data_IF_315036845888
#
_entry.id   IF_315036845888
#
_cell.length_a   1.000
_cell.length_b   1.000
_cell.length_c   1.000
_cell.angle_alpha   90.00
_cell.angle_beta   90.00
_cell.angle_gamma   90.00
#
_symmetry.space_group_name_H-M   'P 1'
#
loop_
_entity.id
_entity.type
_entity.pdbx_description
1 polymer ?
#
# COMPACT_ATOMS: atom_id res chain seq x y z
N UNK A 1 1.29 12.65 1.19
CA UNK A 1 2.00 12.26 -0.65
C UNK A 1 3.41 13.14 -0.99
N UNK A 2 4.01 12.26 -2.03
CA UNK A 2 5.18 12.64 -1.40
C UNK A 2 5.53 13.40 -2.42
N UNK A 3 6.57 14.35 -2.52
CA UNK A 3 7.19 15.27 -3.69
C UNK A 3 7.48 14.68 -5.13
N UNK A 4 7.80 13.03 -4.67
CA UNK A 4 7.59 12.14 -6.02
C UNK A 4 6.75 12.25 -6.90
N UNK A 5 5.50 12.21 -6.54
CA UNK A 5 3.86 11.74 -7.08
C UNK A 5 4.07 13.03 -8.46
N UNK A 6 4.58 14.23 -8.21
CA UNK A 6 4.70 15.52 -9.12
C UNK A 6 5.91 15.30 -10.21
N UNK A 7 6.91 14.64 -9.98
CA UNK A 7 7.70 14.04 -11.30
C UNK A 7 6.74 13.01 -11.62
N UNK A 8 6.46 11.72 -11.27
CA UNK A 8 5.76 10.90 -12.07
C UNK A 8 4.14 11.41 -12.93
N UNK A 9 3.37 12.53 -12.26
CA UNK A 9 2.55 13.12 -13.03
C UNK A 9 3.00 14.15 -14.59
N UNK A 10 4.19 14.83 -14.06
CA UNK A 10 4.81 15.45 -15.48
C UNK A 10 5.18 14.50 -16.11
N UNK A 11 5.59 13.51 -16.04
CA UNK A 11 6.20 12.47 -16.90
C UNK A 11 5.44 11.34 -17.77
N UNK A 12 4.56 11.25 -16.90
CA UNK A 12 3.30 10.01 -17.16
C UNK A 12 2.08 10.79 -17.76
N UNK A 13 1.99 12.04 -17.19
CA UNK A 13 0.77 12.97 -17.76
C UNK A 13 -0.49 11.78 -17.01
N UNK A 14 -0.60 10.79 -15.90
CA UNK A 14 -1.51 10.20 -15.33
C UNK A 14 -1.66 10.89 -13.66
N UNK A 15 -3.23 10.85 -13.51
CA UNK A 15 -3.54 11.29 -12.59
C UNK A 15 -2.79 10.67 -11.40
N UNK A 16 -2.06 10.59 -10.46
CA UNK A 16 -1.79 10.00 -9.17
C UNK A 16 -3.03 10.57 -7.92
N UNK A 17 -3.09 9.44 -7.48
CA UNK A 17 -3.70 9.60 -6.54
C UNK A 17 -3.07 9.27 -4.80
N UNK A 18 -3.34 9.76 -3.65
CA UNK A 18 -3.12 9.05 -2.44
C UNK A 18 -2.78 7.54 -2.42
N UNK A 19 -3.40 6.86 -2.73
CA UNK A 19 -2.96 5.39 -2.78
C UNK A 19 -1.70 5.15 -3.59
N UNK A 20 -1.36 6.21 -4.60
CA UNK A 20 -0.37 5.89 -4.90
C UNK A 20 1.02 6.36 -4.49
N UNK A 21 0.93 6.78 -2.68
CA UNK A 21 2.02 6.72 -1.82
C UNK A 21 1.82 5.72 -0.64
N UNK A 22 2.37 5.09 -0.53
CA UNK A 22 2.22 4.19 0.88
C UNK A 22 3.78 4.53 1.61
N UNK A 23 3.10 4.87 2.63
CA UNK A 23 4.33 4.84 3.80
C UNK A 23 4.28 3.78 4.94
N UNK A 24 5.72 3.46 5.91
CA UNK A 24 5.69 2.43 6.74
C UNK A 24 4.54 2.76 7.82
N UNK A 25 3.90 3.85 8.32
CA UNK A 25 3.20 3.92 9.47
C UNK A 25 1.98 4.04 8.94
N UNK A 26 1.86 4.31 7.17
CA UNK A 26 0.36 3.53 7.11
C UNK A 26 0.01 1.78 7.34
N UNK A 27 1.30 1.72 6.76
CA UNK A 27 1.34 0.22 6.63
C UNK A 27 1.04 -0.55 8.20
N UNK A 28 2.08 0.00 8.95
CA UNK A 28 1.97 -0.42 10.49
C UNK A 28 0.62 0.20 11.23
N UNK A 29 -0.02 0.71 10.80
CA UNK A 29 -1.43 1.28 11.37
C UNK A 29 -2.26 0.35 10.61
N UNK A 30 -2.55 0.00 9.73
CA UNK A 30 -3.56 -1.03 8.88
C UNK A 30 -3.03 -2.29 10.02
N UNK A 31 -2.31 -2.71 9.77
CA UNK A 31 -1.92 -4.16 10.25
C UNK A 31 -1.89 -4.21 12.07
N UNK A 32 -2.15 -3.38 12.51
CA UNK A 32 -2.35 -2.82 14.13
C UNK A 32 -4.00 -2.69 14.06
N UNK A 33 -4.79 -1.74 13.25
CA UNK A 33 -6.36 -1.67 13.02
C UNK A 33 -6.54 -3.29 12.98
N UNK A 34 -6.19 -4.05 11.78
CA UNK A 34 -6.80 -5.08 11.63
C UNK A 34 -6.41 -6.39 12.82
N UNK A 35 -5.45 -6.27 13.50
CA UNK A 35 -4.93 -7.00 14.94
C UNK A 35 -6.25 -6.90 15.76
N UNK A 36 -6.16 -5.67 16.35
CA UNK A 36 -7.90 -5.16 16.94
C UNK A 36 -8.72 -5.62 16.73
N UNK A 37 -9.09 -5.72 15.62
CA UNK A 37 -10.58 -5.93 14.73
C UNK A 37 -10.69 -7.46 15.00
N UNK A 38 -9.61 -8.61 15.64
CA UNK A 38 -9.57 -10.00 15.82
C UNK A 38 -9.10 -10.40 14.65
N UNK A 39 -8.62 -10.11 12.97
CA UNK A 39 -8.36 -10.66 12.03
C UNK A 39 -7.65 -11.54 12.53
N UNK A 40 -6.44 -11.39 12.84
CA UNK A 40 -5.47 -12.76 12.98
C UNK A 40 -5.22 -13.89 13.89
N UNK A 41 -7.28 -13.93 14.87
CA UNK A 41 -7.52 -15.16 15.03
C UNK A 41 -6.63 -15.10 16.65
N UNK A 42 -6.18 -13.81 17.84
CA UNK A 42 -5.32 -14.01 18.65
C UNK A 42 -4.11 -14.41 18.13
N UNK A 43 -3.08 -14.69 17.05
CA UNK A 43 -1.75 -15.00 16.90
C UNK A 43 -1.14 -13.55 17.00
N UNK A 44 0.00 -14.47 17.57
CA UNK A 44 1.42 -12.80 17.05
C UNK A 44 1.32 -12.31 15.50
N UNK A 45 0.66 -11.18 15.79
CA UNK A 45 1.32 -10.45 14.54
C UNK A 45 3.23 -10.22 14.14
N UNK A 46 3.34 -10.06 13.14
CA UNK A 46 4.87 -10.70 12.75
C UNK A 46 5.30 -9.82 11.63
N UNK A 47 6.55 -9.76 11.56
CA UNK A 47 7.11 -8.58 9.77
C UNK A 47 6.96 -10.06 8.91
N UNK A 48 6.85 -11.01 8.89
CA UNK A 48 6.46 -12.04 7.64
C UNK A 48 5.38 -12.76 8.77
N UNK A 49 4.47 -13.29 8.17
CA UNK A 49 4.53 -12.82 6.89
C UNK A 49 3.10 -11.28 6.37
N UNK A 50 2.50 -10.64 8.12
CA UNK A 50 1.96 -9.59 7.73
C UNK A 50 1.88 -8.57 7.43
N UNK A 51 2.92 -7.90 7.81
CA UNK A 51 3.36 -6.80 6.91
C UNK A 51 3.79 -7.01 5.70
N UNK A 52 4.97 -7.66 5.10
CA UNK A 52 5.21 -8.33 4.41
C UNK A 52 3.73 -8.39 3.39
N UNK A 53 2.52 -9.32 3.49
CA UNK A 53 1.43 -8.86 2.93
C UNK A 53 0.74 -7.77 2.99
N UNK A 54 0.43 -6.94 3.83
CA UNK A 54 0.02 -5.89 3.76
C UNK A 54 0.89 -4.63 2.68
N UNK A 55 2.28 -4.72 2.44
CA UNK A 55 2.51 -4.50 1.86
C UNK A 55 2.83 -4.74 0.02
N UNK A 56 2.44 -6.20 0.17
CA UNK A 56 1.98 -6.33 -1.33
C UNK A 56 0.49 -6.28 -1.57
N UNK A 57 -0.32 -6.17 -0.70
CA UNK A 57 -1.66 -5.96 -1.07
C UNK A 57 -1.69 -4.38 -1.56
N UNK A 58 -1.00 -3.47 -0.65
CA UNK A 58 -1.05 -1.92 -1.14
C UNK A 58 -0.51 -2.14 -2.94
N UNK A 59 0.77 -2.47 -3.39
CA UNK A 59 0.85 -2.57 -4.24
C UNK A 59 -0.17 -3.39 -5.40
N UNK A 60 -0.46 -4.19 -5.31
CA UNK A 60 -1.60 -4.87 -5.91
C UNK A 60 -2.42 -4.73 -6.17
N UNK A 61 -3.24 -3.41 -4.74
CA UNK A 61 -4.19 -2.41 -5.03
C UNK A 61 -4.09 -1.35 -6.54
N UNK A 62 -2.94 -1.37 -6.50
CA UNK A 62 -2.91 -0.29 -7.61
C UNK A 62 -2.97 -1.01 -9.45
N UNK A 63 -3.24 -2.05 -9.41
CA UNK A 63 -3.34 -3.37 -10.50
C UNK A 63 -5.02 -3.21 -10.58
N UNK A 64 -5.06 -2.13 -11.13
CA UNK A 64 -6.70 -2.42 -12.05
C UNK A 64 -6.79 -2.64 -13.39
N UNK A 65 -7.95 -3.27 -13.97
CA UNK A 65 -8.15 -4.00 -15.27
C UNK A 65 -7.91 -2.98 -16.20
N UNK A 66 -7.99 -1.14 -15.89
CA UNK A 66 -7.31 -0.14 -16.97
C UNK A 66 -6.06 0.06 -17.04
N UNK A 67 -5.11 -0.46 -16.12
CA UNK A 67 -3.68 -0.46 -15.83
C UNK A 67 -2.52 -1.91 -16.61
N UNK A 68 -2.02 -1.34 -17.43
CA UNK A 68 -1.06 -2.30 -17.98
C UNK A 68 -0.14 -2.46 -17.25
N UNK A 69 0.64 -1.16 -16.84
CA UNK A 69 1.80 -1.80 -15.54
C UNK A 69 1.82 -1.23 -14.91
N UNK A 70 2.26 -1.17 -13.48
CA UNK A 70 2.79 -0.24 -12.21
C UNK A 70 4.00 -0.23 -12.26
N UNK A 71 4.24 1.11 -11.98
CA UNK A 71 5.67 1.75 -11.16
C UNK A 71 5.58 1.57 -9.92
N UNK A 72 6.43 0.97 -9.21
CA UNK A 72 6.37 1.64 -7.38
C UNK A 72 7.69 1.43 -6.87
#
# INVERSE_FOLDING_TARGET
>A
TDLDLGHYERFTNSPLSRDSNYTTGQIYQSVIAKERRGEFLGKTVQVVPHITNEIKDAVLSLATPDVDVVIT
#
